data_IF_842008665411
#
_entry.id   IF_842008665411
#
_cell.length_a   1.000
_cell.length_b   1.000
_cell.length_c   1.000
_cell.angle_alpha   90.00
_cell.angle_beta   90.00
_cell.angle_gamma   90.00
#
_symmetry.space_group_name_H-M   'P 1'
#
loop_
_entity.id
_entity.type
_entity.pdbx_description
1 polymer ?
#
# COMPACT_ATOMS: atom_id res chain seq x y z
N UNK A 1 -37.08 43.05 -28.07
CA UNK A 1 -36.22 43.27 -27.09
C UNK A 1 -36.27 42.45 -26.03
N UNK A 2 -34.67 42.26 -25.64
CA UNK A 2 -33.89 41.62 -24.77
C UNK A 2 -34.40 41.27 -23.64
N UNK A 3 -34.88 39.65 -23.10
CA UNK A 3 -34.97 39.68 -21.98
C UNK A 3 -34.86 37.92 -22.03
N UNK A 4 -33.50 37.20 -22.68
CA UNK A 4 -33.12 35.86 -22.38
C UNK A 4 -31.56 36.24 -22.53
N UNK A 5 -31.13 36.36 -20.66
CA UNK A 5 -30.12 36.78 -20.59
C UNK A 5 -30.00 36.78 -19.08
N UNK A 6 -29.45 35.63 -18.79
CA UNK A 6 -28.65 35.62 -17.74
C UNK A 6 -29.99 35.42 -16.45
N UNK A 7 -29.55 33.77 -16.61
CA UNK A 7 -30.05 32.94 -15.12
C UNK A 7 -29.61 31.44 -15.42
N UNK A 8 -28.31 31.42 -15.90
CA UNK A 8 -27.71 29.91 -15.91
C UNK A 8 -26.44 29.64 -15.73
N UNK A 9 -25.81 30.91 -14.45
CA UNK A 9 -24.81 30.75 -14.36
C UNK A 9 -24.41 31.01 -12.56
N UNK A 10 -25.09 29.81 -12.27
CA UNK A 10 -24.70 29.33 -10.69
C UNK A 10 -24.64 28.02 -10.24
N UNK A 11 -23.23 27.51 -9.36
CA UNK A 11 -22.96 26.67 -9.16
C UNK A 11 -23.19 25.06 -9.76
N UNK A 12 -22.07 25.09 -10.64
CA UNK A 12 -21.65 23.94 -11.04
C UNK A 12 -20.32 24.16 -9.82
N UNK A 13 -20.15 23.88 -8.56
CA UNK A 13 -19.16 23.86 -7.89
C UNK A 13 -18.82 22.47 -8.36
N UNK A 14 -17.41 22.49 -8.82
CA UNK A 14 -16.70 21.12 -9.32
C UNK A 14 -16.15 20.93 -7.87
N UNK A 15 -15.91 20.44 -6.41
CA UNK A 15 -15.39 19.77 -5.89
C UNK A 15 -14.64 18.98 -6.53
N UNK A 16 -13.67 19.63 -6.94
CA UNK A 16 -12.44 18.24 -7.22
C UNK A 16 -12.41 17.79 -5.80
N UNK A 17 -13.05 16.66 -5.90
CA UNK A 17 -12.53 15.41 -4.47
C UNK A 17 -11.26 15.15 -4.99
N UNK A 18 -10.44 15.83 -4.40
CA UNK A 18 -8.80 15.61 -3.96
C UNK A 18 -8.64 14.32 -3.54
N UNK A 19 -9.04 13.18 -4.48
CA UNK A 19 -8.37 11.67 -3.63
C UNK A 19 -7.57 11.84 -2.54
N UNK A 20 -7.66 11.93 -1.57
CA UNK A 20 -6.31 12.73 -0.56
C UNK A 20 -5.97 11.03 0.08
N UNK A 21 -4.05 11.66 -0.42
CA UNK A 21 -3.56 10.17 -0.28
C UNK A 21 -3.08 10.02 1.01
N UNK A 22 -3.09 8.66 0.93
CA UNK A 22 -2.85 7.88 2.67
C UNK A 22 -2.01 8.29 3.54
N UNK A 23 -0.77 8.52 2.15
CA UNK A 23 0.27 8.98 2.33
C UNK A 23 0.41 10.56 2.97
N UNK A 24 -0.27 11.25 2.21
CA UNK A 24 -0.09 12.66 2.27
C UNK A 24 -1.03 12.68 3.39
N UNK A 25 -1.51 11.93 4.37
CA UNK A 25 -2.29 12.02 5.93
C UNK A 25 -1.17 11.57 6.35
N UNK A 26 -0.52 10.76 6.51
CA UNK A 26 0.55 10.39 7.06
C UNK A 26 1.54 11.42 7.56
N UNK A 27 1.74 12.09 6.35
CA UNK A 27 3.25 13.47 6.12
C UNK A 27 2.76 14.32 6.84
N UNK A 28 1.11 14.88 7.07
CA UNK A 28 0.72 15.69 7.96
C UNK A 28 -0.03 15.33 9.28
N UNK A 29 -0.07 14.02 9.68
CA UNK A 29 0.23 13.82 10.96
C UNK A 29 1.23 13.80 11.70
N UNK A 30 2.00 13.50 11.09
CA UNK A 30 3.94 13.59 11.39
C UNK A 30 4.30 14.91 11.17
N UNK A 31 4.24 15.29 10.60
CA UNK A 31 4.61 17.35 10.33
C UNK A 31 6.00 16.83 9.59
N UNK A 32 6.00 15.88 8.79
CA UNK A 32 7.55 15.62 8.20
C UNK A 32 7.58 15.05 6.49
N UNK A 33 7.76 14.89 5.65
CA UNK A 33 7.79 14.15 4.61
C UNK A 33 8.42 13.00 4.29
N UNK A 34 7.93 11.83 3.63
CA UNK A 34 8.42 10.47 3.88
C UNK A 34 10.29 10.69 3.39
N UNK A 35 11.19 9.91 4.25
CA UNK A 35 12.24 9.89 3.72
C UNK A 35 12.98 9.00 2.72
N UNK A 36 12.00 7.88 2.39
CA UNK A 36 11.95 7.02 1.09
C UNK A 36 10.80 7.35 0.51
N UNK A 37 10.37 7.85 -0.82
CA UNK A 37 9.53 7.18 -1.82
C UNK A 37 10.13 6.95 -2.60
N UNK A 38 9.89 5.26 -3.34
CA UNK A 38 9.96 4.75 -4.40
C UNK A 38 8.56 4.63 -5.34
N UNK A 39 8.72 4.96 -6.35
CA UNK A 39 7.37 4.71 -7.46
C UNK A 39 7.92 4.28 -8.57
N UNK A 40 7.33 2.68 -8.72
CA UNK A 40 7.86 1.68 -9.91
C UNK A 40 6.78 1.51 -10.87
N UNK A 41 6.69 2.20 -11.77
CA UNK A 41 5.80 1.89 -12.78
C UNK A 41 5.65 0.96 -13.35
N UNK A 42 5.06 0.00 -15.01
CA UNK A 42 5.54 -0.76 -15.84
C UNK A 42 6.74 -0.57 -15.86
N UNK A 43 7.46 0.66 -16.78
CA UNK A 43 8.41 0.74 -17.43
C UNK A 43 9.17 0.51 -16.52
N UNK A 44 9.72 1.12 -15.94
CA UNK A 44 10.52 0.73 -14.51
C UNK A 44 10.94 -0.39 -14.48
N UNK A 45 10.33 -1.61 -13.88
CA UNK A 45 9.79 -2.33 -13.36
C UNK A 45 10.68 -3.33 -14.36
N UNK A 46 9.46 -3.35 -15.54
CA UNK A 46 10.62 -3.98 -16.98
C UNK A 46 11.72 -4.17 -17.20
N UNK A 47 12.29 -2.66 -17.10
CA UNK A 47 13.59 -2.16 -17.19
C UNK A 47 14.65 -3.01 -16.15
N UNK A 48 14.19 -2.96 -14.71
CA UNK A 48 14.92 -3.61 -13.70
C UNK A 48 14.73 -5.54 -14.19
N UNK A 49 13.47 -6.11 -14.44
CA UNK A 49 13.50 -7.15 -14.56
C UNK A 49 14.45 -7.77 -15.68
N UNK A 50 14.82 -6.77 -16.65
CA UNK A 50 15.82 -6.93 -18.11
C UNK A 50 17.27 -7.00 -17.25
N UNK A 51 17.69 -6.80 -16.40
CA UNK A 51 19.01 -6.78 -16.05
C UNK A 51 19.37 -8.02 -15.10
N UNK A 52 18.39 -8.90 -14.64
CA UNK A 52 17.89 -9.44 -13.47
C UNK A 52 18.69 -10.99 -14.12
N UNK A 53 20.22 -11.73 -14.05
CA UNK A 53 20.28 -12.64 -14.73
C UNK A 53 20.63 -13.88 -13.84
N UNK A 54 20.49 -13.62 -12.14
CA UNK A 54 21.07 -14.19 -11.53
C UNK A 54 19.40 -14.95 -11.03
N UNK A 55 20.07 -16.12 -9.94
CA UNK A 55 18.63 -16.92 -9.39
C UNK A 55 18.12 -16.50 -8.61
N UNK A 56 18.37 -15.37 -7.73
CA UNK A 56 17.73 -14.75 -6.97
C UNK A 56 16.85 -13.48 -7.14
N UNK A 57 17.62 -12.91 -8.97
CA UNK A 57 16.94 -11.56 -9.49
C UNK A 57 15.94 -12.72 -10.21
N UNK A 58 15.71 -13.99 -10.52
CA UNK A 58 14.90 -14.56 -10.72
C UNK A 58 13.52 -14.69 -9.63
N UNK A 59 13.95 -14.87 -8.78
CA UNK A 59 12.56 -14.99 -7.85
C UNK A 59 12.34 -13.48 -7.59
N UNK A 60 12.72 -12.29 -7.51
CA UNK A 60 12.61 -11.76 -7.41
C UNK A 60 12.03 -10.87 -8.59
N UNK A 61 12.05 -11.02 -9.68
CA UNK A 61 11.11 -11.16 -11.13
C UNK A 61 10.01 -11.56 -11.60
N UNK A 62 9.87 -12.54 -10.35
CA UNK A 62 8.33 -13.62 -10.51
C UNK A 62 7.68 -12.74 -10.33
N UNK A 63 8.12 -12.07 -9.07
CA UNK A 63 7.12 -11.24 -7.92
C UNK A 63 6.57 -10.05 -8.82
N UNK A 64 7.66 -9.23 -9.37
CA UNK A 64 7.77 -7.88 -9.96
C UNK A 64 7.19 -8.31 -11.01
N UNK A 65 7.13 -9.02 -11.78
CA UNK A 65 6.55 -9.10 -13.01
C UNK A 65 5.10 -9.04 -13.35
N UNK A 66 4.21 -9.50 -11.81
CA UNK A 66 3.12 -9.26 -11.29
C UNK A 66 2.45 -8.02 -10.87
N UNK A 67 3.02 -7.21 -11.25
CA UNK A 67 3.31 -6.11 -10.62
C UNK A 67 3.23 -4.59 -12.04
N UNK A 68 2.04 -4.05 -11.70
CA UNK A 68 1.89 -2.38 -12.81
C UNK A 68 2.45 -1.39 -12.28
N UNK A 69 2.41 -1.80 -10.66
CA UNK A 69 2.71 -0.37 -9.48
C UNK A 69 3.07 -0.76 -8.22
N UNK A 70 5.00 -0.37 -8.39
CA UNK A 70 4.86 -0.91 -6.73
C UNK A 70 5.25 0.69 -6.34
N UNK A 71 4.89 0.98 -4.96
CA UNK A 71 5.41 2.50 -3.89
C UNK A 71 6.07 1.67 -3.39
N UNK A 72 6.58 2.19 -2.44
CA UNK A 72 7.41 1.94 -1.19
C UNK A 72 7.65 3.03 -0.48
N UNK A 73 7.14 3.58 0.61
CA UNK A 73 7.28 4.69 1.41
C UNK A 73 7.46 4.53 2.59
N UNK A 74 8.47 5.15 3.32
CA UNK A 74 9.05 5.03 4.65
C UNK A 74 9.26 6.20 5.23
N UNK A 75 8.63 6.61 6.51
CA UNK A 75 9.05 7.70 7.44
C UNK A 75 9.67 7.28 8.60
N UNK A 76 10.48 8.49 9.00
CA UNK A 76 11.11 8.20 10.04
C UNK A 76 10.14 8.66 11.05
N UNK A 77 10.12 8.05 12.67
CA UNK A 77 9.11 8.43 13.41
C UNK A 77 10.12 8.60 14.85
N UNK A 78 10.08 10.12 15.37
CA UNK A 78 10.71 10.07 16.32
C UNK A 78 9.59 10.32 17.98
N UNK A 79 10.52 10.10 18.94
CA UNK A 79 9.59 10.19 20.28
C UNK A 79 8.62 10.81 20.78
N UNK A 80 8.41 12.15 19.68
CA UNK A 80 7.46 12.99 19.52
C UNK A 80 6.17 12.90 18.57
N UNK A 81 6.36 11.82 17.92
CA UNK A 81 5.46 11.59 17.00
C UNK A 81 3.81 10.89 17.24
N UNK A 82 3.08 11.23 16.59
CA UNK A 82 1.66 11.02 16.83
C UNK A 82 1.10 9.57 16.82
N UNK A 83 1.59 8.59 17.47
CA UNK A 83 1.43 7.35 17.32
C UNK A 83 -0.16 6.86 17.07
N UNK A 84 -0.62 7.26 18.50
CA UNK A 84 -2.03 7.48 18.28
C UNK A 84 -2.97 7.91 17.09
N UNK A 85 -2.45 8.97 16.68
CA UNK A 85 -3.15 9.46 15.21
C UNK A 85 -2.74 8.42 13.77
N UNK A 86 -1.55 8.12 14.17
CA UNK A 86 -0.82 7.20 13.05
C UNK A 86 -1.80 6.08 13.17
N UNK A 87 -1.98 5.47 13.93
CA UNK A 87 -3.05 4.20 14.59
C UNK A 87 -4.35 4.60 14.35
N UNK A 88 -4.87 5.40 14.52
CA UNK A 88 -6.30 5.96 13.79
C UNK A 88 -6.31 5.92 12.64
N UNK A 89 -5.45 6.44 11.85
CA UNK A 89 -5.32 6.67 10.09
C UNK A 89 -5.04 5.39 10.10
N UNK A 90 -4.54 4.61 9.98
CA UNK A 90 -4.04 3.23 9.21
C UNK A 90 -5.13 2.60 9.63
N UNK A 91 -6.01 2.49 10.82
CA UNK A 91 -7.69 1.65 11.11
C UNK A 91 -8.17 2.49 10.15
N UNK A 92 -8.81 3.54 9.44
CA UNK A 92 -9.64 4.41 8.80
C UNK A 92 -9.02 3.95 7.15
N UNK A 93 -7.66 3.75 7.32
CA UNK A 93 -7.59 3.40 5.99
C UNK A 93 -7.55 1.29 5.55
N UNK A 94 -7.64 0.61 6.63
CA UNK A 94 -7.89 -0.58 6.74
C UNK A 94 -9.27 -0.50 6.32
N UNK A 95 -10.22 0.13 7.48
CA UNK A 95 -11.36 0.05 7.30
C UNK A 95 -12.30 0.50 6.03
N UNK A 96 -11.94 1.87 5.36
CA UNK A 96 -11.64 1.79 4.13
C UNK A 96 -11.25 0.50 2.68
N UNK A 97 -10.66 0.30 2.91
CA UNK A 97 -9.92 -1.27 1.97
C UNK A 97 -11.01 -2.26 2.09
N UNK A 98 -11.48 -2.90 3.55
CA UNK A 98 -12.33 -3.49 3.43
C UNK A 98 -13.64 -3.52 3.04
N UNK A 99 -14.02 -2.02 3.33
CA UNK A 99 -15.51 -1.85 2.68
C UNK A 99 -15.37 -1.93 1.17
N UNK A 100 -14.22 -1.85 0.50
CA UNK A 100 -13.68 -2.02 -1.28
C UNK A 100 -14.00 -3.09 -1.73
N UNK A 101 -14.03 -4.47 -0.27
CA UNK A 101 -13.93 -6.11 -0.83
C UNK A 101 -12.39 -6.94 -0.71
N UNK A 102 -11.50 -5.90 -0.37
CA UNK A 102 -10.19 -6.33 0.04
C UNK A 102 -10.27 -7.06 1.41
N UNK A 103 -9.44 -7.73 1.75
CA UNK A 103 -9.41 -8.92 3.12
C UNK A 103 -8.02 -8.63 3.47
N UNK A 104 -8.22 -9.06 4.82
CA UNK A 104 -7.00 -8.79 5.39
C UNK A 104 -6.62 -10.03 5.86
N UNK A 105 -5.56 -10.18 5.27
CA UNK A 105 -4.62 -11.36 4.72
C UNK A 105 -3.67 -11.72 6.47
N UNK A 106 -3.23 -10.54 6.99
CA UNK A 106 -1.95 -11.08 8.17
C UNK A 106 -2.47 -8.98 9.04
N UNK A 107 -2.64 -9.40 10.21
CA UNK A 107 -2.76 -8.64 11.40
C UNK A 107 -1.85 -8.87 12.61
N UNK A 108 -0.75 -8.13 13.15
CA UNK A 108 -0.06 -8.57 13.67
C UNK A 108 -0.01 -7.22 14.60
N UNK A 109 0.04 -6.89 16.25
CA UNK A 109 0.23 -5.78 16.79
C UNK A 109 0.34 -6.47 18.35
N UNK A 110 1.44 -5.69 18.31
CA UNK A 110 2.46 -5.68 19.52
C UNK A 110 2.27 -4.81 20.17
N UNK A 111 3.49 -4.08 21.33
CA UNK A 111 2.77 -3.19 22.36
C UNK A 111 4.13 -2.44 21.54
N UNK A 112 4.54 -2.10 20.90
CA UNK A 112 5.43 -1.23 19.86
C UNK A 112 5.53 -1.58 18.37
N UNK A 113 5.06 -2.46 18.19
CA UNK A 113 4.79 -2.70 16.39
C UNK A 113 3.30 -3.22 16.24
N UNK A 114 3.20 -2.86 15.08
CA UNK A 114 1.73 -3.20 13.94
C UNK A 114 2.01 -3.33 12.70
N UNK A 115 1.68 -4.21 12.12
CA UNK A 115 1.19 -5.10 10.80
C UNK A 115 0.00 -5.21 10.25
N UNK A 116 -0.22 -4.73 8.84
CA UNK A 116 -1.58 -4.73 8.62
C UNK A 116 -0.59 -5.98 7.04
N UNK A 117 -1.24 -6.39 6.42
CA UNK A 117 -1.61 -6.97 5.12
C UNK A 117 -2.86 -7.43 4.26
N UNK A 118 -3.16 -6.08 3.79
CA UNK A 118 -4.55 -6.23 3.06
C UNK A 118 -4.18 -6.59 1.68
N UNK A 119 -5.27 -6.87 0.57
CA UNK A 119 -5.72 -7.58 -0.50
C UNK A 119 -6.70 -7.70 -0.70
N UNK A 120 -7.17 -7.79 -2.06
CA UNK A 120 -8.17 -8.36 -2.70
C UNK A 120 -7.74 -10.01 -2.83
N UNK A 121 -8.82 -11.05 -2.90
CA UNK A 121 -8.48 -12.12 -2.83
C UNK A 121 -9.12 -12.62 -4.07
N UNK A 122 -8.80 -13.29 -5.01
CA UNK A 122 -9.62 -13.91 -6.10
C UNK A 122 -9.15 -15.31 -5.94
N UNK A 123 -9.54 -16.62 -5.61
CA UNK A 123 -9.10 -17.89 -5.63
C UNK A 123 -7.74 -17.78 -5.19
N UNK A 124 -6.69 -18.32 -6.28
CA UNK A 124 -5.37 -18.65 -5.65
C UNK A 124 -4.19 -17.34 -5.93
N UNK A 125 -5.66 -15.56 -5.95
CA UNK A 125 -4.39 -14.48 -6.62
C UNK A 125 -4.54 -13.92 -5.36
N UNK A 126 -3.76 -13.03 -5.03
CA UNK A 126 -4.20 -11.52 -4.52
C UNK A 126 -3.90 -10.91 -5.68
N UNK A 127 -5.10 -9.50 -5.59
CA UNK A 127 -5.07 -8.56 -6.34
C UNK A 127 -4.89 -7.10 -5.54
N UNK A 128 -4.59 -6.41 -5.75
CA UNK A 128 -3.85 -4.76 -5.46
C UNK A 128 -3.52 -5.13 -3.55
N UNK A 129 -2.47 -5.21 -3.33
CA UNK A 129 -1.77 -5.36 -1.63
C UNK A 129 -1.35 -4.28 -1.48
N UNK A 130 -1.83 -4.45 -0.31
CA UNK A 130 -1.10 -3.16 0.78
C UNK A 130 -0.38 -3.50 2.03
N UNK A 131 0.80 -3.43 2.14
CA UNK A 131 1.38 -3.27 3.58
C UNK A 131 1.81 -2.15 3.92
N UNK A 132 1.38 -2.18 5.55
CA UNK A 132 1.22 -1.24 6.27
C UNK A 132 2.50 -2.05 7.85
N UNK A 133 3.59 -1.43 8.26
CA UNK A 133 4.40 -1.67 8.82
C UNK A 133 4.48 -0.40 10.09
N UNK A 134 4.01 0.09 11.10
CA UNK A 134 4.33 0.75 12.14
C UNK A 134 4.90 0.39 13.41
N UNK A 135 5.84 0.63 13.89
CA UNK A 135 7.33 0.74 14.67
C UNK A 135 7.40 2.22 15.54
N UNK A 136 7.19 1.82 17.05
CA UNK A 136 6.48 3.21 17.46
C UNK A 136 8.31 3.64 18.02
N UNK A 137 8.43 4.71 17.66
CA UNK A 137 9.87 5.73 18.29
C UNK A 137 10.93 4.63 16.82
N UNK A 138 10.54 4.25 15.72
CA UNK A 138 11.51 3.85 14.55
C UNK A 138 10.96 4.50 13.26
N UNK A 139 9.89 3.66 12.31
CA UNK A 139 9.39 4.23 11.64
C UNK A 139 8.43 3.27 11.08
N UNK A 140 7.56 3.86 9.93
CA UNK A 140 6.52 3.87 9.25
C UNK A 140 6.53 3.41 7.91
N UNK A 141 6.65 2.00 7.26
CA UNK A 141 6.49 1.89 6.50
C UNK A 141 5.22 1.71 5.93
N UNK A 142 5.12 1.62 4.44
CA UNK A 142 3.53 1.38 3.76
C UNK A 142 4.38 1.10 2.28
N UNK A 143 3.49 -0.30 1.73
CA UNK A 143 4.20 -0.66 0.48
C UNK A 143 2.84 -0.85 -0.15
N UNK A 144 2.21 -0.10 -1.42
CA UNK A 144 1.66 -0.35 -1.75
C UNK A 144 1.48 -0.98 -3.65
N UNK A 145 0.81 -2.16 -3.75
CA UNK A 145 1.12 -2.91 -5.01
C UNK A 145 -0.19 -3.17 -5.74
N UNK A 146 -0.10 -2.13 -6.95
CA UNK A 146 -0.84 -2.51 -8.15
C UNK A 146 -0.91 -3.81 -9.21
N UNK A 147 -1.98 -4.71 -9.17
CA UNK A 147 -1.40 -6.00 -9.93
C UNK A 147 -1.97 -7.37 -9.38
N UNK A 148 -1.38 -8.61 -9.90
CA UNK A 148 -1.57 -9.68 -9.18
C UNK A 148 -0.78 -10.74 -8.89
N UNK A 149 -0.70 -10.70 -8.25
CA UNK A 149 0.17 -11.97 -7.24
C UNK A 149 -0.02 -13.01 -6.84
N UNK A 150 0.38 -14.01 -7.64
CA UNK A 150 0.03 -15.69 -7.00
C UNK A 150 0.87 -15.57 -5.55
N UNK A 151 -0.44 -16.13 -4.97
CA UNK A 151 0.09 -16.85 -3.41
C UNK A 151 1.09 -17.44 -3.57
N UNK A 152 1.69 -18.58 -4.47
CA UNK A 152 2.76 -19.55 -4.47
C UNK A 152 3.90 -18.65 -4.58
N UNK A 153 4.25 -17.58 -5.25
CA UNK A 153 5.24 -16.54 -5.52
C UNK A 153 5.59 -15.89 -4.14
N UNK A 154 4.68 -15.35 -3.83
CA UNK A 154 4.76 -14.64 -2.12
C UNK A 154 5.41 -15.55 -0.95
N UNK A 155 4.64 -17.38 -1.40
CA UNK A 155 5.35 -18.05 -0.18
C UNK A 155 6.82 -18.95 -0.59
N UNK A 156 7.52 -18.31 -1.71
CA UNK A 156 8.78 -18.35 -2.16
C UNK A 156 9.57 -17.21 -1.74
N UNK A 157 9.26 -16.29 -1.46
CA UNK A 157 9.55 -14.92 -1.06
C UNK A 157 9.91 -14.93 0.66
N UNK A 158 8.77 -15.31 1.44
CA UNK A 158 8.42 -15.81 2.81
C UNK A 158 9.43 -17.11 3.21
N UNK A 159 10.04 -17.55 2.38
CA UNK A 159 11.04 -18.76 3.02
C UNK A 159 12.49 -17.67 2.90
N UNK A 160 12.51 -16.72 2.59
CA UNK A 160 13.66 -16.13 2.62
C UNK A 160 13.63 -14.60 3.83
N UNK A 161 12.44 -14.34 4.17
CA UNK A 161 12.16 -13.57 4.79
C UNK A 161 11.40 -14.57 6.29
N UNK A 162 11.35 -14.33 7.76
CA UNK A 162 11.32 -14.85 9.29
C UNK A 162 9.51 -14.74 9.50
N UNK A 163 8.62 -15.31 7.99
CA UNK A 163 7.31 -15.03 8.31
C UNK A 163 6.58 -16.04 8.07
N UNK A 164 5.83 -16.65 8.74
CA UNK A 164 4.89 -17.91 9.19
C UNK A 164 3.52 -17.56 8.40
N UNK A 165 3.22 -17.98 6.74
CA UNK A 165 2.25 -17.91 6.13
C UNK A 165 1.23 -18.98 6.61
N UNK A 166 1.72 -19.98 7.62
CA UNK A 166 0.95 -21.58 7.04
C UNK A 166 -0.46 -21.51 7.49
N UNK A 167 -1.03 -20.02 7.77
CA UNK A 167 -2.90 -20.03 8.16
C UNK A 167 -3.13 -19.38 6.76
N UNK A 168 -2.47 -19.46 5.56
CA UNK A 168 -2.80 -18.63 4.84
C UNK A 168 -2.93 -19.36 3.37
N UNK A 169 -2.24 -20.13 3.45
CA UNK A 169 -1.94 -21.70 2.21
C UNK A 169 -2.85 -22.94 2.82
N UNK A 170 -4.09 -23.14 2.25
CA UNK A 170 -5.00 -23.94 2.84
C UNK A 170 -3.86 -25.66 1.79
N UNK A 171 -3.68 -26.31 3.01
CA UNK A 171 -2.23 -27.62 2.97
C UNK A 171 -3.52 -28.20 1.45
N UNK A 172 -2.90 -28.65 0.44
CA UNK A 172 -3.12 -29.39 -0.77
C UNK A 172 -2.36 -29.75 -1.53
#
# INVERSE_FOLDING_TARGET
MKKILAFFILTLSFTALHAKSFVDDISKAIGSDPQVNINLGTGIISTILSFSDDEEAKKVNDFLSGLSKLRVTVFELDKSKNTKKLTSLVKSKIDDLLSKGYEQIVTVKESDEMVHIVAKVNGDKLEDAMVIVLEENDEMVVIDMQGTLDLKQLSKLSKNFDVNLNGVIADS
#
